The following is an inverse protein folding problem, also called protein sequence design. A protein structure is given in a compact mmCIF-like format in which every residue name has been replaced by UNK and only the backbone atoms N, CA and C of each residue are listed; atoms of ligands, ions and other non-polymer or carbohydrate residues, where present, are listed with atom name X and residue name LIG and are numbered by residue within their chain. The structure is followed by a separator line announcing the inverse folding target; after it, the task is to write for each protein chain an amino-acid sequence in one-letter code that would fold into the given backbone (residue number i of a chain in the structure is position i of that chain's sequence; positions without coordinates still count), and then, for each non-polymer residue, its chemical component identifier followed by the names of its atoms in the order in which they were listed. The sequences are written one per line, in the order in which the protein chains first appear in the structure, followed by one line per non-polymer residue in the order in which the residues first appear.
data_IF_985667991116
#
_entry.id   IF_985667991116
#
_cell.length_a   1.000
_cell.length_b   1.000
_cell.length_c   1.000
_cell.angle_alpha   90.00
_cell.angle_beta   90.00
_cell.angle_gamma   90.00
#
_symmetry.space_group_name_H-M   'P 1'
#
loop_
_entity.id
_entity.type
_entity.pdbx_description
1 polymer ?
#
# COMPACT_ATOMS: atom_id res chain seq x y z
N UNK A 1 13.24 -2.16 -7.10
CA UNK A 1 13.79 -1.50 -6.36
C UNK A 1 14.41 0.28 -7.05
N UNK A 2 14.89 0.23 -8.34
CA UNK A 2 14.91 1.79 -8.57
C UNK A 2 13.66 2.64 -8.77
N UNK A 3 13.01 2.11 -8.91
CA UNK A 3 11.59 2.99 -8.63
C UNK A 3 11.30 3.64 -7.14
N UNK A 4 11.27 2.56 -6.20
CA UNK A 4 11.37 2.92 -4.50
C UNK A 4 12.28 4.18 -5.04
N UNK A 5 13.19 3.87 -4.74
CA UNK A 5 14.93 4.77 -4.77
C UNK A 5 14.43 5.91 -5.05
N UNK A 6 13.84 6.42 -6.56
CA UNK A 6 13.62 7.67 -7.27
C UNK A 6 12.12 8.42 -6.34
N UNK A 7 11.16 7.21 -6.00
CA UNK A 7 9.81 7.85 -5.46
C UNK A 7 10.58 8.50 -3.92
N UNK A 8 11.93 7.65 -3.33
CA UNK A 8 11.78 8.42 -2.29
C UNK A 8 12.63 9.21 -2.22
N UNK A 9 13.62 9.77 -2.69
CA UNK A 9 13.85 11.31 -3.36
C UNK A 9 13.24 12.11 -4.25
N UNK A 10 12.08 11.91 -4.90
CA UNK A 10 11.07 13.37 -4.76
C UNK A 10 10.36 13.67 -3.84
N UNK A 11 9.91 12.50 -3.32
CA UNK A 11 9.25 12.55 -1.62
C UNK A 11 10.36 13.56 -0.95
N UNK A 12 11.57 12.85 -0.39
CA UNK A 12 12.71 13.83 -0.03
C UNK A 12 12.71 15.15 -0.22
N UNK A 13 12.77 15.73 -1.40
CA UNK A 13 12.92 16.68 -2.22
C UNK A 13 11.54 17.64 -1.81
N UNK A 14 10.40 16.92 -1.67
CA UNK A 14 9.01 17.90 -1.46
C UNK A 14 8.90 18.34 -0.07
N UNK A 15 9.50 17.17 0.68
CA UNK A 15 9.26 17.52 2.63
C UNK A 15 10.56 18.91 2.66
N UNK A 16 11.86 18.54 1.93
CA UNK A 16 12.87 19.02 2.07
C UNK A 16 12.62 20.63 1.78
N UNK A 17 11.82 20.69 0.45
CA UNK A 17 11.28 22.19 0.07
C UNK A 17 10.37 22.55 1.00
N UNK A 18 9.28 22.17 1.72
CA UNK A 18 8.61 22.87 2.40
C UNK A 18 9.04 22.96 3.86
N UNK A 19 9.69 21.69 4.37
CA UNK A 19 10.46 22.19 5.64
C UNK A 19 11.49 23.60 6.07
N UNK A 20 12.54 23.21 4.93
CA UNK A 20 13.92 24.05 5.22
C UNK A 20 13.63 25.47 4.47
N UNK A 21 13.00 25.01 3.27
CA UNK A 21 13.04 26.27 2.43
C UNK A 21 11.79 27.21 2.55
N UNK A 22 10.60 26.93 2.84
CA UNK A 22 9.20 27.12 3.01
C UNK A 22 9.30 27.72 4.54
N UNK A 23 9.84 26.82 5.77
CA UNK A 23 9.10 27.06 7.00
C UNK A 23 7.78 26.96 7.09
N UNK A 24 7.19 25.59 6.87
CA UNK A 24 5.46 25.45 6.55
C UNK A 24 5.85 23.92 6.80
N UNK A 25 4.51 23.89 8.11
CA UNK A 25 4.02 22.78 8.45
C UNK A 25 3.38 21.44 7.56
N UNK A 26 4.25 20.82 7.75
CA UNK A 26 3.81 18.78 6.98
C UNK A 26 2.39 19.30 6.68
N UNK A 27 1.95 18.94 5.67
CA UNK A 27 0.39 18.84 5.26
C UNK A 27 0.19 17.28 5.13
N UNK A 28 -1.22 17.28 5.27
CA UNK A 28 -2.04 15.76 5.62
C UNK A 28 -1.48 14.92 4.77
N UNK A 29 -1.51 15.22 2.90
CA UNK A 29 -0.75 14.95 2.04
C UNK A 29 0.90 14.28 2.17
N UNK A 30 1.57 15.19 2.66
CA UNK A 30 3.30 14.82 2.55
C UNK A 30 3.39 13.89 3.65
N UNK A 31 2.38 13.89 4.59
CA UNK A 31 2.43 12.74 5.63
C UNK A 31 1.91 11.08 5.34
N UNK A 32 0.80 10.96 4.68
CA UNK A 32 0.33 10.28 3.73
C UNK A 32 1.38 9.74 2.79
N UNK A 33 1.94 10.12 1.69
CA UNK A 33 2.69 10.22 0.92
C UNK A 33 3.74 9.35 1.74
N UNK A 34 4.37 9.53 3.19
CA UNK A 34 5.52 8.98 3.87
C UNK A 34 5.10 8.26 4.12
N UNK A 35 3.30 7.93 4.25
CA UNK A 35 3.39 6.52 5.01
C UNK A 35 2.91 5.26 4.16
N UNK A 36 2.45 6.03 2.53
CA UNK A 36 2.49 4.80 1.23
C UNK A 36 3.88 4.44 0.38
N UNK A 37 4.93 5.42 1.10
CA UNK A 37 6.06 4.73 0.55
C UNK A 37 7.06 3.50 1.76
N UNK A 38 6.55 3.80 3.05
CA UNK A 38 6.95 3.27 4.32
C UNK A 38 6.20 1.63 3.54
N UNK A 39 5.19 1.69 3.53
CA UNK A 39 4.05 0.93 3.43
C UNK A 39 4.30 0.51 2.27
N UNK A 40 4.79 0.22 1.24
CA UNK A 40 5.02 0.06 -0.05
C UNK A 40 6.58 -0.25 -0.23
N UNK A 41 7.71 0.06 0.39
CA UNK A 41 8.91 -0.67 0.89
C UNK A 41 8.48 -2.17 1.87
N UNK A 42 7.91 -2.07 2.59
CA UNK A 42 7.19 -3.10 3.23
C UNK A 42 6.33 -4.19 2.51
N UNK A 43 6.26 -3.72 1.49
CA UNK A 43 5.40 -4.63 0.70
C UNK A 43 6.65 -5.12 0.02
N UNK A 44 7.45 -4.18 -0.51
CA UNK A 44 7.93 -5.19 -1.62
C UNK A 44 9.72 -5.48 -1.01
N UNK A 45 9.62 -5.65 0.61
CA UNK A 45 10.59 -6.78 1.50
C UNK A 45 10.02 -8.18 1.01
N UNK A 46 8.40 -8.57 1.08
CA UNK A 46 8.30 -9.64 1.29
C UNK A 46 8.13 -9.96 -0.59
N UNK A 47 8.67 -9.58 -1.25
CA UNK A 47 8.65 -9.90 -2.78
C UNK A 47 9.95 -10.40 -3.05
N UNK A 48 11.00 -9.92 -2.07
CA UNK A 48 12.08 -10.69 -1.70
C UNK A 48 12.53 -12.06 -0.92
N UNK A 49 11.77 -11.63 -0.14
CA UNK A 49 11.61 -13.08 0.50
C UNK A 49 10.52 -14.15 -0.40
N UNK A 50 9.75 -14.06 -0.74
CA UNK A 50 9.21 -14.82 -2.34
C UNK A 50 10.27 -15.42 -2.95
N UNK A 51 11.04 -14.18 -3.64
CA UNK A 51 11.72 -14.59 -4.65
C UNK A 51 13.11 -15.66 -4.07
N UNK A 52 13.27 -15.64 -2.56
CA UNK A 52 14.07 -16.26 -1.78
C UNK A 52 14.20 -17.72 -1.64
N UNK A 53 12.64 -17.55 -1.42
CA UNK A 53 11.95 -18.99 -1.63
C UNK A 53 11.49 -19.70 -2.72
N UNK A 54 11.84 -19.34 -3.94
CA UNK A 54 11.58 -19.54 -5.18
C UNK A 54 10.02 -19.58 -5.69
N UNK A 55 9.38 -18.35 -4.70
CA UNK A 55 7.80 -18.76 -5.01
C UNK A 55 7.28 -17.76 -6.12
N UNK A 56 8.23 -17.20 -6.81
CA UNK A 56 8.18 -15.68 -7.67
C UNK A 56 8.67 -16.47 -9.15
N UNK A 57 8.88 -17.85 -9.67
CA UNK A 57 9.49 -18.66 -10.68
C UNK A 57 8.17 -18.77 -11.57
N UNK A 58 8.19 -18.61 -12.61
CA UNK A 58 7.50 -18.03 -13.87
C UNK A 58 6.22 -19.38 -13.85
N UNK A 59 6.96 -20.49 -13.41
CA UNK A 59 5.72 -21.65 -13.40
C UNK A 59 5.60 -22.20 -12.38
N UNK A 60 5.57 -21.19 -11.00
CA UNK A 60 4.79 -21.49 -9.86
C UNK A 60 3.75 -20.19 -10.06
N UNK A 61 2.13 -20.97 -9.51
CA UNK A 61 1.16 -20.29 -9.77
C UNK A 61 1.09 -19.68 -8.47
N UNK A 62 -0.05 -18.49 -8.49
CA UNK A 62 -0.63 -17.71 -7.18
C UNK A 62 -0.78 -18.84 -6.17
N UNK A 63 -1.65 -20.22 -6.82
CA UNK A 63 -1.79 -21.16 -5.72
C UNK A 63 -0.95 -22.04 -5.23
N UNK A 64 -0.01 -21.57 -5.33
CA UNK A 64 1.29 -22.37 -5.72
C UNK A 64 1.45 -23.46 -6.35
N UNK A 65 0.55 -23.82 -7.15
CA UNK A 65 0.54 -24.81 -7.92
C UNK A 65 1.54 -24.84 -8.76
N UNK A 66 2.64 -25.98 -8.84
CA UNK A 66 4.03 -26.18 -9.16
C UNK A 66 5.19 -25.93 -8.53
N UNK A 67 4.94 -25.58 -7.16
CA UNK A 67 5.77 -25.54 -6.14
C UNK A 67 6.53 -27.13 -5.73
N UNK A 68 7.51 -26.97 -6.21
CA UNK A 68 8.23 -28.31 -5.56
C UNK A 68 9.24 -27.95 -4.21
N UNK A 69 8.52 -27.72 -2.76
CA UNK A 69 9.07 -27.25 -1.72
C UNK A 69 8.42 -28.48 -0.84
N UNK A 70 8.79 -28.64 0.49
CA UNK A 70 8.21 -29.30 2.04
C UNK A 70 6.78 -28.37 2.19
N UNK A 71 6.19 -29.27 2.60
CA UNK A 71 4.37 -28.91 3.38
C UNK A 71 5.00 -28.01 4.25
N UNK A 72 6.40 -27.59 4.90
CA UNK A 72 6.56 -26.33 5.93
C UNK A 72 6.78 -25.38 4.94
N UNK A 73 7.29 -25.35 3.83
CA UNK A 73 7.85 -24.26 3.73
C UNK A 73 6.39 -23.81 2.38
N UNK A 74 5.52 -24.73 2.19
CA UNK A 74 4.28 -24.42 1.36
C UNK A 74 3.48 -23.53 2.65
N UNK A 75 3.08 -24.09 3.79
CA UNK A 75 2.78 -23.35 4.67
C UNK A 75 3.27 -22.07 5.02
N UNK A 76 4.21 -22.01 5.35
CA UNK A 76 4.90 -20.29 5.59
C UNK A 76 5.16 -19.68 4.70
N UNK A 77 5.15 -19.74 3.25
CA UNK A 77 4.97 -19.10 2.13
C UNK A 77 3.17 -18.50 1.86
N UNK A 78 2.45 -19.50 2.44
CA UNK A 78 0.76 -19.11 2.27
C UNK A 78 0.86 -17.87 4.07
N UNK A 79 1.44 -18.07 5.16
CA UNK A 79 1.39 -17.02 5.91
C UNK A 79 1.95 -16.10 5.95
N UNK A 80 3.15 -16.19 5.50
CA UNK A 80 3.76 -14.62 4.36
C UNK A 80 2.79 -13.97 3.45
N UNK A 81 2.41 -14.99 2.58
CA UNK A 81 0.92 -14.52 1.57
C UNK A 81 0.34 -13.48 2.26
N UNK A 82 -0.64 -14.22 3.21
CA UNK A 82 -1.37 -13.40 3.98
C UNK A 82 -1.15 -12.39 4.72
N UNK A 83 0.11 -12.29 5.36
CA UNK A 83 0.46 -11.35 5.64
C UNK A 83 1.01 -9.77 4.77
N UNK A 84 1.57 -10.62 3.86
CA UNK A 84 1.79 -9.18 2.88
C UNK A 84 1.13 -8.79 2.13
N UNK A 85 -0.56 -9.36 1.85
CA UNK A 85 -1.26 -8.42 1.41
C UNK A 85 -1.97 -7.08 2.49
N UNK A 86 -1.69 -7.32 4.01
CA UNK A 86 -2.01 -5.95 4.58
C UNK A 86 -1.03 -4.88 3.52
N UNK A 87 0.29 -4.45 3.96
CA UNK A 87 1.14 -3.92 3.43
C UNK A 87 0.48 -3.40 2.38
N UNK A 88 0.34 -4.04 1.19
CA UNK A 88 0.18 -3.94 -0.04
C UNK A 88 -1.61 -3.38 -0.02
N UNK A 89 -2.43 -3.55 0.47
CA UNK A 89 -3.50 -2.91 0.19
C UNK A 89 -3.20 -1.31 1.04
N UNK A 90 -2.85 -1.46 2.32
CA UNK A 90 -2.53 -0.34 2.57
C UNK A 90 -2.20 0.68 1.86
N UNK A 91 -0.81 0.16 1.14
CA UNK A 91 0.17 1.62 -0.03
C UNK A 91 -0.75 2.06 -0.95
N UNK A 92 -1.45 1.11 -1.70
CA UNK A 92 -2.49 1.33 -2.55
C UNK A 92 -3.54 2.14 -2.25
N UNK A 93 -4.05 2.27 -0.76
CA UNK A 93 -5.62 3.13 -0.43
C UNK A 93 -4.82 4.27 -0.27
N UNK A 94 -3.45 4.52 0.53
CA UNK A 94 -2.70 5.76 1.15
C UNK A 94 -2.18 6.30 -0.42
N UNK A 95 -2.03 5.56 -1.37
CA UNK A 95 -1.60 6.84 -2.41
C UNK A 95 -2.72 6.95 -3.19
N UNK A 96 -3.80 6.42 -3.63
CA UNK A 96 -5.32 6.91 -3.66
C UNK A 96 -5.24 8.18 -2.11
N UNK A 97 -5.60 7.93 -1.05
CA UNK A 97 -5.73 8.97 -0.20
C UNK A 97 -4.72 10.60 -0.28
N UNK A 98 -3.36 9.87 -0.60
CA UNK A 98 -2.61 10.92 -1.05
C UNK A 98 -3.19 11.76 -2.03
N UNK A 99 -3.56 11.23 -3.22
CA UNK A 99 -3.68 11.85 -4.66
C UNK A 99 -5.13 12.59 -4.60
N UNK A 100 -6.37 12.26 -3.81
CA UNK A 100 -7.62 13.18 -2.82
C UNK A 100 -7.10 14.40 -2.01
N UNK A 101 -6.81 13.76 -1.12
CA UNK A 101 -5.92 14.89 -0.35
C UNK A 101 -5.07 16.54 -1.28
N UNK A 102 -4.61 15.86 -2.31
CA UNK A 102 -3.77 17.15 -3.12
C UNK A 102 -5.09 17.75 -4.03
N UNK A 103 -5.96 16.78 -4.46
CA UNK A 103 -6.59 17.40 -5.16
C UNK A 103 -7.65 18.21 -4.44
N UNK A 104 -7.67 18.10 -3.02
CA UNK A 104 -8.83 18.80 -2.31
C UNK A 104 -7.92 20.31 -1.85
N UNK A 105 -6.48 20.25 -1.78
CA UNK A 105 -5.93 21.81 -2.42
C UNK A 105 -6.15 22.54 -3.48
N UNK A 106 -6.21 21.90 -4.57
CA UNK A 106 -5.98 22.54 -5.80
C UNK A 106 -7.51 22.87 -6.25
N UNK A 107 -8.59 22.32 -5.85
CA UNK A 107 -9.78 22.87 -5.87
C UNK A 107 -10.73 23.64 -4.92
N UNK A 108 -10.54 24.84 -5.69
CA UNK A 108 -11.06 26.25 -4.61
C UNK A 108 -12.38 25.77 -3.82
N UNK A 109 -12.76 26.73 -2.69
CA UNK A 109 -14.45 26.45 -2.26
C UNK A 109 -15.75 26.80 -3.05
N UNK A 110 -14.86 27.44 -4.11
CA UNK A 110 -16.08 28.12 -5.38
C UNK A 110 -16.76 27.06 -5.90
N UNK A 111 -15.84 26.15 -6.11
CA UNK A 111 -16.46 25.07 -6.97
C UNK A 111 -16.89 23.85 -6.50
N UNK A 112 -18.40 23.95 -5.82
CA UNK A 112 -19.38 23.30 -5.24
C UNK A 112 -19.57 21.78 -5.32
N UNK A 113 -19.93 21.88 -6.78
CA UNK A 113 -20.19 20.23 -7.71
C UNK A 113 -18.95 19.46 -7.22
N UNK A 114 -17.60 19.84 -7.49
CA UNK A 114 -16.55 19.44 -7.64
C UNK A 114 -16.05 18.85 -6.17
N UNK A 115 -16.40 19.81 -5.71
CA UNK A 115 -16.08 19.29 -3.83
C UNK A 115 -17.18 18.44 -2.85
N UNK A 116 -18.24 18.43 -3.71
CA UNK A 116 -19.23 17.02 -3.13
C UNK A 116 -18.52 16.36 -3.85
N UNK A 117 -18.30 15.66 -5.10
CA UNK A 117 -17.71 14.47 -5.36
C UNK A 117 -16.66 14.47 -4.80
N UNK A 118 -15.40 15.05 -4.84
CA UNK A 118 -14.14 14.95 -3.90
C UNK A 118 -14.58 13.91 -2.46
N UNK A 119 -14.81 14.65 -1.98
CA UNK A 119 -15.37 14.05 -0.64
C UNK A 119 -16.26 12.92 -0.39
N UNK A 120 -17.20 12.69 -1.64
CA UNK A 120 -17.98 11.38 -1.37
C UNK A 120 -16.57 10.67 -1.65
N UNK A 121 -15.92 10.59 -3.01
CA UNK A 121 -14.71 9.89 -3.55
C UNK A 121 -13.60 9.27 -1.98
N UNK A 122 -13.64 10.60 -1.39
CA UNK A 122 -12.71 10.27 -0.33
C UNK A 122 -13.71 9.21 0.51
N UNK A 123 -14.62 9.58 0.76
CA UNK A 123 -15.54 8.94 2.16
C UNK A 123 -15.67 6.94 1.61
N UNK A 124 -15.80 7.46 0.20
CA UNK A 124 -15.45 6.02 -0.74
C UNK A 124 -14.69 4.97 -0.61
N UNK A 125 -13.53 5.86 -0.94
CA UNK A 125 -12.06 4.98 -0.49
C UNK A 125 -11.98 4.74 0.71
N UNK A 126 -12.09 5.34 1.75
CA UNK A 126 -12.59 5.02 3.58
C UNK A 126 -12.91 3.69 3.50
N UNK A 127 -14.15 3.47 2.94
CA UNK A 127 -15.20 2.72 3.49
C UNK A 127 -14.55 1.27 2.52
N UNK A 128 -14.05 1.39 1.27
CA UNK A 128 -13.16 0.15 0.72
C UNK A 128 -12.07 -0.17 1.20
N UNK A 129 -11.67 0.84 1.74
CA UNK A 129 -10.47 0.61 2.75
C UNK A 129 -10.60 -0.51 3.75
N UNK A 130 -11.73 0.11 4.54
CA UNK A 130 -11.83 -0.71 5.72
C UNK A 130 -12.56 -2.55 5.41
N UNK A 131 -13.68 -2.05 4.30
CA UNK A 131 -14.28 -3.57 3.85
C UNK A 131 -12.96 -4.49 3.49
N UNK A 132 -11.99 -3.98 2.44
CA UNK A 132 -10.79 -4.37 2.25
C UNK A 132 -9.93 -5.26 3.23
N UNK A 133 -9.83 -4.99 4.59
CA UNK A 133 -9.19 -5.16 5.51
C UNK A 133 -10.18 -5.78 6.65
N UNK A 134 -11.33 -5.74 6.40
CA UNK A 134 -12.53 -6.56 7.03
C UNK A 134 -12.55 -7.91 6.08
N UNK A 135 -12.25 -7.89 5.00
CA UNK A 135 -12.20 -8.73 4.18
C UNK A 135 -10.52 -9.74 4.23
N UNK A 136 -9.79 -8.79 3.96
CA UNK A 136 -8.83 -9.76 4.86
C UNK A 136 -8.35 -10.78 5.41
N UNK A 137 -9.12 -9.84 6.87
CA UNK A 137 -8.96 -10.54 8.34
C UNK A 137 -10.46 -11.46 8.38
N UNK A 138 -11.01 -11.70 7.45
CA UNK A 138 -12.42 -12.66 7.41
C UNK A 138 -11.97 -13.54 6.33
N UNK A 139 -11.71 -13.34 5.46
CA UNK A 139 -10.92 -14.72 4.25
C UNK A 139 -10.77 -15.93 4.86
N UNK A 140 -11.69 -16.64 4.58
CA UNK A 140 -11.45 -18.10 5.19
C UNK A 140 -10.09 -18.44 4.57
N UNK A 141 -8.92 -18.73 4.97
CA UNK A 141 -7.58 -19.73 4.44
C UNK A 141 -8.34 -20.16 6.17
N UNK A 142 -7.72 -21.68 6.17
CA UNK A 142 -8.01 -22.45 7.19
C UNK A 142 -7.35 -21.83 8.01
N UNK A 143 -7.82 -21.79 9.68
CA UNK A 143 -7.06 -21.14 10.78
C UNK A 143 -5.63 -21.73 11.10
N UNK A 144 -5.02 -23.11 10.45
CA UNK A 144 -3.90 -23.81 11.30
C UNK A 144 -3.03 -22.93 10.11
N UNK A 145 -3.13 -22.56 8.64
CA UNK A 145 -2.24 -21.54 8.13
C UNK A 145 -2.40 -20.01 8.50
N UNK A 146 -3.18 -19.75 9.59
CA UNK A 146 -2.29 -18.50 9.79
C UNK A 146 -1.86 -17.65 10.87
N UNK A 147 -1.78 -18.75 12.47
CA UNK A 147 -0.79 -18.89 13.33
C UNK A 147 0.01 -20.03 12.83
#
# INVERSE_FOLDING_TARGET
FTLIGIAAAMIGARVYLRLIIQDLPLNASDILVCAAWATSVISASFDIVFHKLGALRPYVSYNLDGYRGTPEEVEFIWKLQWGGQFPFFTAFYLCKATLLTLYARFFPVFMQTRRKILWGTMAFCGCAYLATILTTLTICRPIEGNW
#
